data_IF_371733581014
#
_entry.id   IF_371733581014
#
_cell.length_a   1.000
_cell.length_b   1.000
_cell.length_c   1.000
_cell.angle_alpha   90.00
_cell.angle_beta   90.00
_cell.angle_gamma   90.00
#
_symmetry.space_group_name_H-M   'P 1'
#
loop_
_entity.id
_entity.type
_entity.pdbx_description
1 polymer ?
#
# COMPACT_ATOMS: atom_id res chain seq x y z
N UNK A 1 -1.08 -3.83 2.02
CA UNK A 1 -1.98 -5.36 1.89
C UNK A 1 -3.07 -5.11 1.30
N UNK A 2 -3.39 -5.73 0.49
CA UNK A 2 -4.48 -5.66 -0.65
C UNK A 2 -5.90 -5.76 0.34
N UNK A 3 -6.56 -5.47 0.10
CA UNK A 3 -8.53 -5.42 1.07
C UNK A 3 -9.53 -4.45 -0.20
N UNK A 4 -10.17 -5.53 -0.61
CA UNK A 4 -11.16 -5.01 -1.90
C UNK A 4 -10.55 -4.00 -2.91
N UNK A 5 -9.19 -4.35 -3.17
CA UNK A 5 -8.87 -2.81 -4.69
C UNK A 5 -8.20 -2.08 -3.90
N UNK A 6 -7.72 -1.61 -2.67
CA UNK A 6 -7.11 -0.78 -1.59
C UNK A 6 -6.03 -1.48 -1.19
N UNK A 7 -4.38 -1.37 -1.24
CA UNK A 7 -3.77 -1.15 -0.61
C UNK A 7 -3.90 -0.28 0.60
N UNK A 8 -3.53 -1.41 1.73
CA UNK A 8 -3.55 -0.57 3.33
C UNK A 8 -1.86 -1.05 3.52
N UNK A 9 -1.63 0.13 4.77
CA UNK A 9 -0.76 0.31 5.21
C UNK A 9 -0.53 -1.15 6.13
N UNK A 10 0.31 -1.95 6.23
CA UNK A 10 0.26 -3.12 6.88
C UNK A 10 0.32 -2.67 8.59
N UNK A 11 1.00 -1.58 9.22
CA UNK A 11 1.19 -1.58 10.45
C UNK A 11 -0.10 -0.53 10.88
N UNK A 12 -0.66 0.42 10.20
CA UNK A 12 -2.12 1.21 10.78
C UNK A 12 -3.36 0.89 10.16
N UNK A 13 -3.32 -0.31 9.11
CA UNK A 13 -4.62 -0.12 8.52
C UNK A 13 -5.20 0.73 7.58
N UNK A 14 -4.31 2.24 7.28
CA UNK A 14 -4.71 3.71 6.69
C UNK A 14 -4.91 2.64 5.16
N UNK A 15 -5.99 3.04 4.47
CA UNK A 15 -6.00 3.04 3.12
C UNK A 15 -5.34 3.97 2.52
N UNK A 16 -3.83 3.68 1.91
CA UNK A 16 -3.16 4.42 0.58
C UNK A 16 -3.59 5.18 -0.49
N UNK A 17 -3.69 3.71 -1.47
CA UNK A 17 -3.90 4.13 -2.94
C UNK A 17 -5.04 2.75 -3.05
N UNK A 18 -6.07 2.73 -4.69
CA UNK A 18 -6.49 1.90 -5.22
C UNK A 18 -5.28 0.94 -5.92
N UNK A 19 -5.62 -0.24 -6.11
CA UNK A 19 -4.76 -1.02 -6.80
C UNK A 19 -6.11 -2.07 -7.90
N UNK A 20 -6.10 -1.87 -8.94
CA UNK A 20 -6.55 -2.67 -9.86
C UNK A 20 -6.27 -4.42 -9.76
N UNK A 21 -6.65 -4.83 -10.35
CA UNK A 21 -6.41 -6.71 -10.11
C UNK A 21 -5.17 -7.12 -10.93
N UNK A 22 -5.04 -6.58 -12.10
CA UNK A 22 -4.10 -6.54 -12.59
C UNK A 22 -2.69 -5.62 -12.56
N UNK A 23 -2.90 -4.64 -11.19
CA UNK A 23 -1.41 -3.55 -11.22
C UNK A 23 -0.76 -4.37 -10.43
N UNK A 24 0.31 -4.38 -11.37
CA UNK A 24 1.40 -4.90 -11.19
C UNK A 24 2.54 -3.67 -10.78
N UNK A 25 2.52 -3.72 -9.41
CA UNK A 25 3.59 -2.63 -8.41
C UNK A 25 4.89 -3.53 -7.63
N UNK A 26 6.01 -3.31 -8.38
CA UNK A 26 7.87 -3.63 -7.56
C UNK A 26 8.34 -2.52 -7.46
N UNK A 27 8.58 -2.29 -6.43
CA UNK A 27 9.56 -1.23 -5.59
C UNK A 27 9.12 -0.29 -5.76
N UNK A 28 7.95 0.00 -5.37
CA UNK A 28 7.47 1.48 -5.01
C UNK A 28 7.28 1.79 -3.64
N UNK A 29 8.28 2.27 -3.36
CA UNK A 29 8.47 3.05 -1.57
C UNK A 29 7.55 4.03 -1.43
N UNK A 30 6.48 3.85 -0.57
CA UNK A 30 5.48 5.02 0.26
C UNK A 30 5.68 4.99 1.27
N UNK A 31 5.77 5.91 2.13
CA UNK A 31 5.72 6.51 3.25
C UNK A 31 4.29 7.24 3.61
N UNK A 32 3.75 6.24 4.89
CA UNK A 32 2.32 6.31 5.14
C UNK A 32 2.38 7.52 6.29
N UNK A 33 1.49 8.56 5.55
CA UNK A 33 1.09 9.79 6.42
C UNK A 33 1.05 9.53 7.88
N UNK A 34 0.24 8.60 8.51
CA UNK A 34 -0.20 8.49 9.14
C UNK A 34 0.47 7.64 10.69
N UNK A 35 1.19 6.54 10.30
CA UNK A 35 2.39 6.13 11.25
C UNK A 35 3.75 6.19 10.74
N UNK A 36 3.78 6.95 9.60
CA UNK A 36 5.22 7.83 9.15
C UNK A 36 6.34 6.65 8.45
N UNK A 37 5.91 5.28 8.94
CA UNK A 37 6.41 4.15 8.23
C UNK A 37 6.79 4.10 6.72
N UNK A 38 8.01 3.80 6.14
CA UNK A 38 8.07 3.51 5.11
C UNK A 38 7.69 2.14 4.46
N UNK A 39 7.33 1.50 3.64
CA UNK A 39 6.80 0.56 3.13
C UNK A 39 6.95 0.39 1.52
N UNK A 40 7.19 -0.40 1.42
CA UNK A 40 7.79 -0.81 0.31
C UNK A 40 6.47 -2.09 -0.46
N UNK A 41 5.83 -1.13 -1.74
CA UNK A 41 4.78 -1.94 -2.03
C UNK A 41 5.46 -3.07 -3.37
N UNK A 42 5.27 -4.74 -3.16
CA UNK A 42 5.37 -5.30 -4.15
C UNK A 42 4.00 -6.52 -3.98
N UNK A 43 3.23 -6.00 -5.45
CA UNK A 43 2.12 -6.51 -5.81
C UNK A 43 2.92 -7.23 -6.88
#
# INVERSE_FOLDING_TARGET
>A
MVINGWYCCPFCFQKLFKVSKEARCRGIKIKCKKCKNEIEVSL
#
